data_IF_765936285642
#
_entry.id   IF_765936285642
#
_cell.length_a   1.000
_cell.length_b   1.000
_cell.length_c   1.000
_cell.angle_alpha   90.00
_cell.angle_beta   90.00
_cell.angle_gamma   90.00
#
_symmetry.space_group_name_H-M   'P 1'
#
loop_
_entity.id
_entity.type
_entity.pdbx_description
1 polymer ?
#
# COMPACT_ATOMS: atom_id res chain seq x y z
N UNK A 1 1.35 -20.33 -3.51
CA UNK A 1 1.93 -19.18 -3.65
C UNK A 1 2.85 -18.36 -2.47
N UNK A 2 3.38 -17.25 -2.55
CA UNK A 2 4.20 -16.72 -1.73
C UNK A 2 3.69 -15.89 -0.47
N UNK A 3 2.18 -15.90 -0.92
CA UNK A 3 1.14 -14.92 -0.62
C UNK A 3 0.24 -13.83 -1.69
N UNK A 4 -0.34 -12.83 -0.82
CA UNK A 4 -1.18 -11.99 -1.93
C UNK A 4 -1.21 -10.56 -1.60
N UNK A 5 -1.17 -9.41 -1.82
CA UNK A 5 -1.73 -8.26 -1.78
C UNK A 5 -2.53 -7.69 -2.35
N UNK A 6 -4.11 -7.46 -2.07
CA UNK A 6 -4.84 -6.77 -2.25
C UNK A 6 -5.04 -5.24 -1.86
N UNK A 7 -5.55 -5.13 -2.95
CA UNK A 7 -4.99 -3.41 -3.28
C UNK A 7 -6.99 -2.85 -3.81
N UNK A 8 -6.86 -1.68 -2.32
CA UNK A 8 -8.20 -1.17 -3.01
C UNK A 8 -8.47 0.45 -2.57
N UNK A 9 -9.24 1.15 -3.10
CA UNK A 9 -9.10 2.51 -3.80
C UNK A 9 -9.57 3.01 -2.35
N UNK A 10 -10.27 2.80 -1.14
CA UNK A 10 -10.43 3.39 -0.10
C UNK A 10 -10.90 2.30 1.26
N UNK A 11 -10.93 2.79 2.55
CA UNK A 11 -10.84 2.39 3.95
C UNK A 11 -12.73 2.07 4.01
N UNK A 12 -13.28 0.97 3.94
CA UNK A 12 -14.68 0.80 4.65
C UNK A 12 -15.72 0.65 3.70
N UNK A 13 -15.15 0.81 2.90
CA UNK A 13 -16.41 0.33 1.18
C UNK A 13 -16.85 -0.71 1.34
N UNK A 14 -17.45 -1.79 0.60
CA UNK A 14 -18.14 -3.09 0.57
C UNK A 14 -17.11 -3.78 -0.04
N UNK A 15 -15.97 -3.44 -0.87
CA UNK A 15 -14.93 -4.37 -1.52
C UNK A 15 -13.31 -4.39 -0.53
N UNK A 16 -13.98 -3.57 -0.23
CA UNK A 16 -12.90 -3.33 1.34
C UNK A 16 -12.79 -3.89 2.54
N UNK A 17 -14.06 -3.77 2.65
CA UNK A 17 -14.42 -4.88 4.05
C UNK A 17 -14.71 -6.21 3.74
N UNK A 18 -15.16 -6.96 2.99
CA UNK A 18 -14.96 -8.05 2.30
C UNK A 18 -13.18 -8.61 1.75
N UNK A 19 -12.43 -7.33 1.34
CA UNK A 19 -10.99 -8.24 1.46
C UNK A 19 -10.38 -8.04 2.75
N UNK A 20 -11.01 -7.29 3.60
CA UNK A 20 -10.18 -7.34 5.21
C UNK A 20 -10.76 -8.52 5.64
N UNK A 21 -12.06 -8.92 5.27
CA UNK A 21 -12.53 -10.09 6.15
C UNK A 21 -12.01 -11.35 5.80
N UNK A 22 -11.17 -11.52 4.25
CA UNK A 22 -10.53 -12.36 3.80
C UNK A 22 -8.82 -12.49 4.14
N UNK A 23 -8.76 -11.29 4.92
CA UNK A 23 -6.97 -10.91 5.48
C UNK A 23 -6.65 -12.32 6.30
N UNK A 24 -5.49 -12.88 5.56
CA UNK A 24 -4.60 -14.06 6.58
C UNK A 24 -3.74 -13.15 7.13
N UNK A 25 -3.07 -12.44 8.17
CA UNK A 25 -1.97 -12.08 8.51
C UNK A 25 -0.79 -13.16 8.36
N UNK A 26 0.74 -12.38 7.12
CA UNK A 26 1.73 -12.88 6.66
C UNK A 26 1.38 -13.73 5.42
N UNK A 27 -0.23 -14.48 5.53
CA UNK A 27 -0.06 -14.37 3.48
C UNK A 27 -1.38 -13.86 3.25
N UNK A 28 -2.06 -13.21 3.29
CA UNK A 28 -3.07 -12.10 2.31
C UNK A 28 -3.22 -10.72 3.43
N UNK A 29 -2.40 -10.01 2.53
CA UNK A 29 -2.46 -8.90 3.12
C UNK A 29 -3.26 -7.44 2.33
N UNK A 30 -4.11 -6.33 2.93
CA UNK A 30 -5.33 -5.61 2.37
C UNK A 30 -4.25 -4.06 2.50
N UNK A 31 -4.06 -3.35 1.49
CA UNK A 31 -4.09 -2.29 1.37
C UNK A 31 -5.54 -1.21 1.07
N UNK A 32 -5.86 -0.49 1.45
CA UNK A 32 -6.66 0.32 1.12
C UNK A 32 -6.13 1.85 0.89
N UNK A 33 -6.51 2.91 0.45
CA UNK A 33 -6.05 3.94 -0.18
C UNK A 33 -4.79 4.17 -1.17
N UNK A 34 -5.07 3.38 -2.15
CA UNK A 34 -3.64 3.05 -3.12
C UNK A 34 -3.35 4.53 -3.52
N UNK A 35 -2.12 4.91 -3.77
CA UNK A 35 -1.75 5.29 -4.93
C UNK A 35 -1.00 5.23 -6.14
N UNK A 36 -0.24 6.15 -7.04
CA UNK A 36 1.21 5.78 -7.50
C UNK A 36 2.50 5.16 -7.11
N UNK A 37 2.61 6.29 -6.13
CA UNK A 37 4.38 5.71 -5.01
C UNK A 37 3.77 4.33 -4.79
N UNK A 38 2.70 3.69 -4.22
CA UNK A 38 2.51 2.30 -3.56
C UNK A 38 2.56 1.59 -4.68
N UNK A 39 2.20 2.13 -6.14
CA UNK A 39 2.34 0.62 -6.96
C UNK A 39 3.57 0.66 -7.38
N UNK A 40 4.32 1.85 -7.79
CA UNK A 40 5.38 1.39 -8.42
C UNK A 40 6.51 0.60 -7.08
N UNK A 41 6.67 1.06 -6.37
CA UNK A 41 6.89 0.25 -4.95
C UNK A 41 6.50 -0.84 -4.81
N UNK A 42 5.61 -1.50 -4.89
CA UNK A 42 5.21 -2.98 -4.96
C UNK A 42 5.83 -3.70 -5.86
N UNK A 43 5.61 -2.92 -7.18
CA UNK A 43 5.94 -3.75 -8.47
C UNK A 43 7.56 -4.26 -8.40
N UNK A 44 8.29 -3.12 -8.12
CA UNK A 44 9.80 -3.49 -7.57
C UNK A 44 10.15 -4.43 -6.43
N UNK A 45 8.94 -4.45 -4.90
CA UNK A 45 9.34 -5.18 -3.96
C UNK A 45 8.63 -6.68 -4.53
N UNK A 46 8.14 -6.82 -4.85
CA UNK A 46 7.28 -8.60 -5.45
C UNK A 46 8.19 -9.56 -5.94
N UNK A 47 9.07 -9.04 -6.37
CA UNK A 47 10.39 -10.36 -6.59
C UNK A 47 11.28 -10.67 -5.33
N UNK A 48 11.55 -9.49 -4.76
CA UNK A 48 12.53 -9.49 -3.56
C UNK A 48 12.17 -9.52 -1.99
N UNK A 49 10.82 -9.42 -2.09
CA UNK A 49 10.17 -9.59 -0.29
C UNK A 49 8.96 -10.32 -0.20
N UNK A 50 9.19 -10.81 0.85
CA UNK A 50 7.38 -11.42 1.64
C UNK A 50 6.39 -10.56 1.66
N UNK A 51 5.54 -10.54 1.06
CA UNK A 51 4.03 -10.16 1.70
C UNK A 51 3.87 -8.93 2.58
N UNK A 52 4.74 -9.49 3.81
CA UNK A 52 4.45 -8.49 4.79
C UNK A 52 5.14 -7.05 4.53
N UNK A 53 6.76 -7.42 4.57
CA UNK A 53 7.71 -6.22 4.19
C UNK A 53 7.19 -5.62 3.12
N UNK A 54 6.63 -6.60 1.87
CA UNK A 54 6.55 -5.48 0.85
C UNK A 54 5.31 -4.19 1.32
N UNK A 55 4.38 -4.88 1.63
CA UNK A 55 2.98 -4.39 1.94
C UNK A 55 3.62 -3.08 2.87
N UNK A 56 4.39 -3.39 3.96
CA UNK A 56 4.87 -1.98 4.74
C UNK A 56 5.32 -1.28 3.58
N UNK A 57 6.31 -1.79 3.07
CA UNK A 57 7.26 -0.62 1.87
C UNK A 57 6.74 0.17 0.90
N UNK A 58 5.29 -0.54 0.63
CA UNK A 58 4.63 0.17 -0.16
C UNK A 58 3.45 1.17 0.81
N UNK A 59 3.36 1.25 1.75
CA UNK A 59 2.75 2.34 2.61
C UNK A 59 3.31 3.25 2.56
N UNK A 60 4.75 2.74 3.25
CA UNK A 60 5.80 3.87 3.87
C UNK A 60 5.91 4.92 2.38
N UNK A 61 6.36 4.42 1.59
CA UNK A 61 6.12 4.97 -0.15
C UNK A 61 5.28 6.05 -0.64
N UNK A 62 3.74 5.42 -0.47
CA UNK A 62 2.56 6.15 -0.55
C UNK A 62 2.78 7.32 0.76
N UNK A 63 2.81 7.17 1.89
CA UNK A 63 2.90 8.62 2.65
C UNK A 63 4.13 8.96 2.74
N UNK A 64 5.09 8.72 2.22
CA UNK A 64 6.52 9.96 1.80
C UNK A 64 6.39 10.28 0.58
N UNK A 65 5.27 10.40 -0.51
CA UNK A 65 4.90 11.14 -1.56
C UNK A 65 3.84 11.86 -1.29
N UNK A 66 3.17 11.29 -0.19
CA UNK A 66 1.66 13.06 -0.02
C UNK A 66 2.64 13.84 0.38
N UNK A 67 2.77 15.35 0.14
CA UNK A 67 3.72 16.09 0.38
C UNK A 67 2.46 17.35 -0.15
N UNK A 68 2.24 18.62 0.52
CA UNK A 68 1.73 19.72 0.12
C UNK A 68 2.86 20.53 -0.53
N UNK A 69 2.68 20.80 -1.79
CA UNK A 69 3.97 21.84 -2.57
C UNK A 69 4.22 22.98 -2.12
N UNK A 70 3.25 24.34 -1.27
CA UNK A 70 3.28 24.98 -0.74
C UNK A 70 4.39 25.21 0.84
N UNK A 71 4.49 23.80 1.19
CA UNK A 71 4.91 23.67 2.42
C UNK A 71 6.29 23.55 2.07
N UNK A 72 6.50 22.83 0.80
CA UNK A 72 7.88 21.72 0.02
C UNK A 72 8.42 23.26 -0.55
N UNK A 73 7.89 23.93 -0.98
CA UNK A 73 8.37 25.66 -1.77
C UNK A 73 8.47 26.63 -1.16
N UNK A 74 7.78 26.88 -0.35
CA UNK A 74 7.72 28.07 0.38
C UNK A 74 8.56 28.09 1.59
N UNK A 75 9.49 27.07 2.05
CA UNK A 75 11.03 27.37 2.95
C UNK A 75 12.05 28.35 2.00
N UNK A 76 11.45 29.75 1.68
CA UNK A 76 12.65 30.71 1.11
C UNK A 76 12.40 32.31 2.67
#
# INVERSE_FOLDING_TARGET
GQGAIVLTDLFGGTPSNLAISLMRAGEVEVIAGINLPMLIRLAKARNCMGVVEAAKAARDAGRSYITVASEYLGQD
#
